data_IF_640735537420
#
_entry.id   IF_640735537420
#
_cell.length_a   1.000
_cell.length_b   1.000
_cell.length_c   1.000
_cell.angle_alpha   90.00
_cell.angle_beta   90.00
_cell.angle_gamma   90.00
#
_symmetry.space_group_name_H-M   'P 1'
#
loop_
_entity.id
_entity.type
_entity.pdbx_description
1 polymer ?
#
# COMPACT_ATOMS: atom_id res chain seq x y z
N UNK A 1 1.02 13.70 -6.04
CA UNK A 1 0.26 13.18 -7.53
C UNK A 1 1.21 12.42 -7.70
N UNK A 2 0.22 11.25 -8.05
CA UNK A 2 0.73 10.09 -9.20
C UNK A 2 0.77 10.84 -10.78
N UNK A 3 2.03 9.86 -11.30
CA UNK A 3 2.01 10.29 -12.93
C UNK A 3 2.77 8.74 -13.62
N UNK A 4 2.96 8.87 -15.09
CA UNK A 4 3.47 8.28 -15.32
C UNK A 4 4.81 8.73 -16.74
N UNK A 5 5.81 8.73 -16.85
CA UNK A 5 6.53 9.76 -17.68
C UNK A 5 7.16 8.61 -18.63
N UNK A 6 7.07 8.67 -20.25
CA UNK A 6 7.35 7.83 -20.96
C UNK A 6 7.99 8.22 -21.89
N UNK A 7 9.49 7.60 -22.21
CA UNK A 7 10.30 7.90 -23.30
C UNK A 7 10.08 6.90 -24.58
N UNK A 8 9.59 7.02 -25.57
CA UNK A 8 9.59 6.16 -26.60
C UNK A 8 11.04 6.55 -27.56
N UNK A 9 11.75 5.30 -28.15
CA UNK A 9 12.73 5.10 -29.08
C UNK A 9 12.11 4.55 -30.19
N UNK A 10 12.47 4.77 -31.19
CA UNK A 10 12.41 4.26 -32.13
C UNK A 10 13.24 3.91 -33.26
N UNK A 11 13.64 2.24 -33.94
CA UNK A 11 14.68 2.51 -34.79
C UNK A 11 14.09 1.17 -35.80
N UNK A 12 13.82 2.24 -36.58
CA UNK A 12 13.56 0.94 -37.73
C UNK A 12 12.12 0.34 -37.54
N UNK A 13 11.88 -0.97 -37.12
CA UNK A 13 10.68 -1.83 -37.26
C UNK A 13 10.94 -2.22 -35.49
N UNK A 14 12.08 -1.44 -34.72
CA UNK A 14 11.77 -1.70 -32.98
C UNK A 14 11.13 -0.64 -32.46
N UNK A 15 10.52 -0.54 -31.44
CA UNK A 15 9.88 0.70 -30.40
C UNK A 15 10.22 0.08 -28.96
N UNK A 16 11.11 0.60 -28.28
CA UNK A 16 11.46 0.92 -26.93
C UNK A 16 11.18 2.01 -26.41
N UNK A 17 10.16 2.04 -25.34
CA UNK A 17 9.30 2.46 -24.33
C UNK A 17 9.69 2.17 -23.46
N UNK A 18 10.37 3.27 -22.63
CA UNK A 18 11.02 2.94 -20.76
C UNK A 18 9.57 4.07 -19.98
N UNK A 19 9.11 3.45 -19.53
CA UNK A 19 7.88 3.90 -18.25
C UNK A 19 8.74 3.91 -17.22
N UNK A 20 8.67 5.29 -16.48
CA UNK A 20 8.78 5.44 -15.07
C UNK A 20 7.29 5.83 -14.32
N UNK A 21 6.80 5.11 -13.50
CA UNK A 21 5.81 5.40 -12.94
C UNK A 21 5.64 5.50 -11.23
N UNK A 22 4.99 6.26 -11.04
CA UNK A 22 5.09 7.04 -9.15
C UNK A 22 3.81 6.51 -8.84
N UNK A 23 3.08 6.06 -8.31
CA UNK A 23 1.79 5.92 -7.27
C UNK A 23 1.94 6.03 -5.85
N UNK A 24 1.82 6.98 -5.39
CA UNK A 24 2.06 7.29 -3.86
C UNK A 24 3.53 7.45 -3.34
N UNK A 25 4.45 6.41 -2.37
CA UNK A 25 5.33 6.93 -2.51
C UNK A 25 6.30 6.16 -3.16
N UNK A 26 5.88 5.15 -3.79
CA UNK A 26 6.58 4.29 -4.45
C UNK A 26 6.68 4.41 -6.45
N UNK A 27 7.93 4.12 -6.40
CA UNK A 27 8.37 4.28 -8.17
C UNK A 27 8.49 2.51 -8.65
N UNK A 28 8.19 2.51 -10.16
CA UNK A 28 8.58 1.77 -11.03
C UNK A 28 8.86 2.01 -12.25
N UNK A 29 10.10 1.00 -12.22
CA UNK A 29 10.51 1.14 -14.22
C UNK A 29 10.37 0.13 -14.94
N UNK A 30 9.71 0.61 -16.10
CA UNK A 30 9.09 -0.42 -16.82
C UNK A 30 9.71 -0.38 -18.65
N UNK A 31 10.77 -1.13 -18.86
CA UNK A 31 11.13 -1.50 -19.98
C UNK A 31 10.08 -2.44 -21.25
N UNK A 32 10.05 -1.32 -22.69
CA UNK A 32 9.17 -2.88 -23.16
C UNK A 32 9.80 -2.42 -24.47
N UNK A 33 9.46 -3.68 -25.32
CA UNK A 33 10.23 -3.70 -26.43
C UNK A 33 9.17 -3.99 -27.37
N UNK A 34 8.88 -3.67 -28.48
CA UNK A 34 7.93 -3.85 -29.39
C UNK A 34 8.54 -3.75 -30.82
N UNK A 35 8.08 -5.21 -31.87
CA UNK A 35 8.03 -4.73 -33.28
C UNK A 35 7.16 -5.20 -34.07
N UNK A 36 7.28 -4.24 -35.32
CA UNK A 36 6.25 -4.06 -36.29
C UNK A 36 5.16 -3.46 -35.84
N UNK A 37 5.17 -2.33 -35.03
CA UNK A 37 4.35 -1.50 -34.46
C UNK A 37 4.63 -0.25 -35.41
N UNK A 38 3.78 0.34 -36.38
CA UNK A 38 3.38 2.00 -37.09
C UNK A 38 2.91 2.71 -36.35
N UNK A 39 3.57 3.45 -35.67
CA UNK A 39 3.28 5.21 -35.25
C UNK A 39 1.73 5.62 -36.05
N UNK A 40 2.04 6.25 -37.42
CA UNK A 40 1.14 6.24 -38.31
C UNK A 40 0.09 5.91 -38.64
N UNK A 41 -0.27 4.61 -38.28
CA UNK A 41 -1.60 3.84 -38.43
C UNK A 41 -2.02 3.75 -36.93
N UNK A 42 -3.47 4.65 -37.15
CA UNK A 42 -4.28 4.64 -35.74
C UNK A 42 -4.53 3.10 -35.02
N UNK A 43 -4.61 2.36 -35.72
CA UNK A 43 -5.21 1.08 -35.43
C UNK A 43 -3.98 0.26 -34.49
N UNK A 44 -2.77 0.61 -35.17
CA UNK A 44 -1.61 0.00 -34.39
C UNK A 44 -1.35 0.79 -33.26
N UNK A 45 -1.30 2.15 -33.31
CA UNK A 45 -1.09 3.17 -32.06
C UNK A 45 -1.97 2.64 -31.46
N UNK A 46 -3.42 2.75 -31.43
CA UNK A 46 -4.47 2.05 -30.66
C UNK A 46 -4.02 0.93 -29.61
N UNK A 47 -3.44 -0.37 -30.28
CA UNK A 47 -3.03 -1.66 -29.87
C UNK A 47 -1.94 -1.02 -28.93
N UNK A 48 -0.97 -0.47 -29.46
CA UNK A 48 0.10 -0.18 -28.27
C UNK A 48 -0.03 0.39 -27.07
N UNK A 49 -0.82 1.71 -27.03
CA UNK A 49 -1.37 2.53 -25.87
C UNK A 49 -2.15 1.59 -25.21
N UNK A 50 -3.14 0.12 -25.67
CA UNK A 50 -3.71 -0.53 -24.88
C UNK A 50 -3.16 -1.38 -24.30
N UNK A 51 -1.86 -2.03 -24.60
CA UNK A 51 -0.97 -3.00 -24.28
C UNK A 51 -0.13 -2.04 -23.20
N UNK A 52 0.75 -0.37 -23.14
CA UNK A 52 1.28 -0.09 -22.26
C UNK A 52 -0.39 0.35 -21.01
N UNK A 53 -1.13 0.36 -21.20
CA UNK A 53 -2.45 0.61 -20.54
C UNK A 53 -2.68 -0.62 -19.56
N UNK A 54 -2.53 -1.74 -20.01
CA UNK A 54 -2.48 -2.66 -18.97
C UNK A 54 -1.44 -3.56 -18.55
N UNK A 55 0.10 -2.70 -18.94
CA UNK A 55 1.03 -2.93 -18.11
C UNK A 55 1.43 -2.36 -16.71
N UNK A 56 0.56 -0.88 -17.20
CA UNK A 56 0.64 0.01 -16.11
C UNK A 56 -0.50 -0.40 -14.94
N UNK A 57 -1.89 -0.72 -15.24
CA UNK A 57 -2.52 -1.38 -14.56
C UNK A 57 -1.91 -2.15 -13.86
N UNK A 58 -1.95 -3.85 -14.16
CA UNK A 58 -1.16 -4.67 -13.83
C UNK A 58 -0.20 -3.81 -12.88
N UNK A 59 1.08 -3.38 -13.38
CA UNK A 59 2.20 -2.57 -12.33
C UNK A 59 1.21 -2.02 -10.97
N UNK A 60 0.48 -1.45 -11.53
CA UNK A 60 -1.02 -0.55 -9.94
C UNK A 60 -1.42 -1.59 -9.08
N UNK A 61 -2.08 -2.89 -9.73
CA UNK A 61 -2.44 -4.22 -8.83
C UNK A 61 -1.12 -4.47 -8.26
N UNK A 62 -0.39 -4.77 -8.74
CA UNK A 62 1.06 -5.81 -8.39
C UNK A 62 1.45 -5.01 -6.88
N UNK A 63 1.61 -3.29 -6.85
CA UNK A 63 1.57 -2.33 -6.07
C UNK A 63 0.67 -2.05 -5.13
N UNK A 64 -0.54 -2.41 -5.04
CA UNK A 64 -1.79 -2.69 -4.03
C UNK A 64 -2.22 -3.87 -3.86
N UNK A 65 -1.50 -5.03 -4.22
CA UNK A 65 -1.98 -6.46 -3.79
C UNK A 65 -1.48 -6.50 -1.99
N UNK A 66 -2.98 -6.37 -1.69
CA UNK A 66 -3.27 -6.97 -0.61
C UNK A 66 -3.27 -8.53 -0.36
N UNK A 67 -1.90 -9.14 0.53
CA UNK A 67 -1.85 -10.47 0.73
C UNK A 67 -2.24 -10.81 1.78
N UNK A 68 -3.22 -11.33 1.47
CA UNK A 68 -4.59 -11.70 2.27
C UNK A 68 -3.85 -12.84 3.12
N UNK A 69 -3.17 -13.79 2.82
CA UNK A 69 -2.99 -14.97 2.82
C UNK A 69 -2.04 -14.63 4.01
N UNK A 70 -0.89 -13.51 3.77
CA UNK A 70 -0.17 -13.04 5.34
C UNK A 70 -0.75 -12.07 6.33
N UNK A 71 -1.57 -12.97 7.39
CA UNK A 71 -2.62 -11.80 7.98
C UNK A 71 -1.40 -12.01 8.83
N UNK A 72 -0.62 -10.61 8.98
CA UNK A 72 0.81 -10.92 10.34
C UNK A 72 -0.13 -9.90 11.67
N UNK A 73 -0.71 -10.72 12.10
CA UNK A 73 -1.47 -9.90 13.73
C UNK A 73 -0.47 -8.53 14.31
N UNK A 74 -0.93 -7.59 14.44
CA UNK A 74 0.00 -6.42 15.29
C UNK A 74 -0.19 -6.85 16.38
N UNK A 75 0.69 -6.90 16.99
CA UNK A 75 0.70 -6.76 19.02
C UNK A 75 0.18 -5.18 19.41
N UNK A 76 -0.10 -4.42 19.98
CA UNK A 76 -0.30 -3.25 20.31
C UNK A 76 -0.40 -2.91 21.81
N UNK A 77 0.24 -2.53 22.64
CA UNK A 77 -0.01 -2.39 23.78
C UNK A 77 -0.47 -0.45 24.42
N UNK A 78 -1.44 -0.39 25.21
CA UNK A 78 -2.00 1.09 25.58
C UNK A 78 -1.85 0.81 26.65
N UNK A 79 -2.07 2.10 27.67
CA UNK A 79 -1.87 1.78 28.72
C UNK A 79 -3.74 1.78 28.97
N UNK A 80 -3.68 1.32 30.29
CA UNK A 80 -4.88 1.14 30.70
C UNK A 80 -5.89 1.88 31.36
N UNK A 81 -5.09 2.82 32.02
CA UNK A 81 -5.60 4.36 32.90
C UNK A 81 -6.11 4.95 31.76
N UNK A 82 -6.42 5.21 30.86
CA UNK A 82 -6.91 6.08 30.26
C UNK A 82 -8.52 5.51 29.06
N UNK A 83 -9.25 5.42 30.10
CA UNK A 83 -10.85 5.04 28.84
C UNK A 83 -10.87 6.18 27.90
N UNK A 84 -10.49 7.28 27.99
CA UNK A 84 -10.95 7.85 27.24
C UNK A 84 -10.25 7.78 25.54
N UNK A 85 -8.86 7.55 25.88
CA UNK A 85 -7.83 7.02 24.66
C UNK A 85 -7.82 5.82 24.19
N UNK A 86 -8.17 5.10 25.23
CA UNK A 86 -9.14 3.08 24.88
C UNK A 86 -10.41 3.45 23.89
N UNK A 87 -11.02 4.31 24.39
CA UNK A 87 -12.21 3.94 23.49
C UNK A 87 -12.10 4.94 21.50
N UNK A 88 -11.17 5.65 22.16
CA UNK A 88 -11.06 6.44 20.83
C UNK A 88 -10.05 5.53 20.22
N UNK A 89 -9.08 4.86 20.90
CA UNK A 89 -8.11 3.75 19.68
C UNK A 89 -9.12 2.46 19.34
N UNK A 90 -9.57 1.93 20.24
CA UNK A 90 -11.40 1.03 19.42
C UNK A 90 -12.24 1.78 18.46
N UNK A 91 -12.42 3.23 18.53
CA UNK A 91 -13.43 3.53 17.62
C UNK A 91 -12.53 3.80 16.23
N UNK A 92 -11.03 4.16 16.03
CA UNK A 92 -10.01 4.60 15.12
C UNK A 92 -9.72 3.03 14.35
N UNK A 93 -10.10 2.04 14.98
CA UNK A 93 -9.55 0.59 14.46
C UNK A 93 -11.07 0.23 13.77
N UNK A 94 -12.19 0.30 14.52
CA UNK A 94 -13.55 0.08 13.74
C UNK A 94 -13.56 0.62 12.30
N UNK A 95 -13.01 1.89 12.11
CA UNK A 95 -13.13 3.31 10.78
C UNK A 95 -12.09 2.74 10.25
N UNK A 96 -11.23 1.81 10.51
CA UNK A 96 -10.01 1.71 9.27
C UNK A 96 -10.32 0.68 8.21
N UNK A 97 -10.63 0.73 7.02
CA UNK A 97 -10.83 -0.75 5.99
C UNK A 97 -10.08 -1.49 5.67
N UNK A 98 -8.89 -1.16 6.19
CA UNK A 98 -7.91 -2.57 6.33
C UNK A 98 -7.69 -3.16 7.80
N UNK A 99 -8.84 -2.74 8.67
CA UNK A 99 -8.99 -3.65 9.98
C UNK A 99 -9.36 -4.91 9.76
N UNK A 100 -9.35 -5.96 10.16
CA UNK A 100 -10.63 -6.91 9.53
C UNK A 100 -11.25 -7.43 10.65
N UNK A 101 -10.42 -7.13 11.98
CA UNK A 101 -10.78 -7.42 13.41
C UNK A 101 -9.76 -6.94 14.25
N UNK A 102 -9.86 -6.78 15.78
CA UNK A 102 -8.98 -6.64 16.96
C UNK A 102 -9.53 -7.48 18.04
N UNK A 103 -9.01 -7.63 19.06
CA UNK A 103 -9.44 -7.91 20.00
C UNK A 103 -8.22 -7.97 21.50
N UNK A 104 -8.93 -7.70 22.80
CA UNK A 104 -7.92 -7.69 23.73
C UNK A 104 -7.11 -9.24 23.74
N UNK A 105 -5.83 -9.19 24.18
CA UNK A 105 -5.10 -10.50 24.23
C UNK A 105 -4.73 -10.72 26.30
N UNK A 106 -4.72 -9.38 26.57
CA UNK A 106 -4.34 -9.48 28.13
C UNK A 106 -4.81 -7.81 28.47
N UNK A 107 -5.10 -7.78 29.95
CA UNK A 107 -5.44 -6.51 30.58
C UNK A 107 -5.06 -6.79 31.98
N UNK A 108 -4.56 -5.62 32.57
CA UNK A 108 -3.66 -5.43 33.60
C UNK A 108 -4.34 -4.12 34.09
N UNK A 109 -3.43 -3.87 35.71
CA UNK A 109 -4.03 -2.24 36.41
C UNK A 109 -3.08 -1.17 35.55
N UNK A 110 -1.63 -1.99 34.38
CA UNK A 110 -1.06 -0.81 33.52
C UNK A 110 -1.29 -0.79 32.27
N UNK A 111 -1.37 -1.73 31.82
CA UNK A 111 -1.71 -1.99 30.06
C UNK A 111 -2.63 -3.18 29.69
N UNK A 112 -3.49 -2.70 28.31
CA UNK A 112 -4.16 -3.17 27.51
C UNK A 112 -3.60 -4.06 26.33
N UNK A 113 -3.20 -5.04 26.33
CA UNK A 113 -2.58 -5.80 24.84
C UNK A 113 -3.92 -6.12 24.05
N UNK A 114 -3.48 -5.42 22.57
CA UNK A 114 -4.71 -5.84 21.81
C UNK A 114 -3.96 -6.49 20.27
N UNK A 115 -4.71 -7.71 20.20
CA UNK A 115 -4.07 -7.78 18.31
C UNK A 115 -5.12 -7.86 17.42
N UNK A 116 -4.73 -7.10 16.78
CA UNK A 116 -5.04 -6.37 15.01
C UNK A 116 -5.04 -6.95 14.09
N UNK A 117 -5.66 -8.01 13.70
CA UNK A 117 -5.72 -8.14 12.13
C UNK A 117 -6.01 -7.17 11.11
N UNK A 118 -4.85 -6.51 10.55
CA UNK A 118 -4.61 -5.95 9.63
C UNK A 118 -4.06 -6.38 8.42
N UNK A 119 -4.87 -6.22 6.89
CA UNK A 119 -5.37 -6.68 5.55
C UNK A 119 -4.16 -5.77 4.68
N UNK A 120 -2.82 -5.66 5.83
CA UNK A 120 -2.05 -4.70 5.17
C UNK A 120 -0.52 -4.60 5.35
N UNK A 121 0.14 -4.07 5.02
CA UNK A 121 1.56 -3.90 5.62
C UNK A 121 2.06 -3.22 6.71
N UNK A 122 2.56 -3.84 7.79
CA UNK A 122 2.67 -3.38 8.94
C UNK A 122 3.12 -1.31 9.28
N UNK A 123 3.75 -0.74 7.60
CA UNK A 123 4.31 0.12 7.85
C UNK A 123 3.06 1.14 7.51
N UNK A 124 2.12 1.02 6.53
CA UNK A 124 0.96 1.46 6.25
C UNK A 124 -0.40 1.55 7.56
N UNK A 125 -0.37 0.41 8.27
CA UNK A 125 -1.25 0.76 9.87
C UNK A 125 -0.31 1.76 10.12
N UNK A 126 1.33 1.86 10.30
CA UNK A 126 1.54 3.08 11.30
C UNK A 126 1.55 4.35 10.45
N UNK A 127 1.19 4.41 9.32
CA UNK A 127 1.08 5.36 8.78
C UNK A 127 -0.74 5.98 9.26
N UNK A 128 -1.74 4.82 8.89
CA UNK A 128 -2.71 5.35 9.51
C UNK A 128 -3.09 5.62 10.55
N UNK A 129 -2.28 5.10 11.25
CA UNK A 129 -3.02 5.22 13.07
C UNK A 129 -1.48 6.69 13.66
N UNK A 130 -0.89 7.17 12.84
CA UNK A 130 -0.36 7.99 13.35
C UNK A 130 -0.70 9.75 12.43
N UNK A 131 -1.86 9.22 11.39
CA UNK A 131 -2.78 10.05 10.93
C UNK A 131 -3.74 10.27 11.92
N UNK A 132 -3.71 9.23 12.92
CA UNK A 132 -5.36 9.53 13.47
C UNK A 132 -4.80 10.10 15.25
N UNK A 133 -3.49 10.55 15.01
CA UNK A 133 -2.99 11.21 16.40
C UNK A 133 -2.37 10.08 17.75
N UNK A 134 -2.24 8.85 17.02
CA UNK A 134 -1.77 8.14 18.21
C UNK A 134 -0.26 7.76 17.56
N UNK A 135 0.71 8.60 18.69
CA UNK A 135 1.91 8.47 18.83
C UNK A 135 2.43 7.04 18.79
N UNK A 136 2.72 5.91 17.75
CA UNK A 136 2.96 4.78 18.37
C UNK A 136 4.65 4.60 17.74
N UNK A 137 5.16 3.65 19.09
CA UNK A 137 6.43 3.33 18.70
C UNK A 137 6.64 1.83 18.83
N UNK A 138 7.33 0.96 17.68
CA UNK A 138 8.01 -0.34 17.97
C UNK A 138 8.54 -0.63 18.98
N UNK A 139 8.76 -1.90 19.54
CA UNK A 139 9.20 -1.94 21.07
C UNK A 139 8.89 -3.45 20.67
N UNK A 140 10.55 -4.00 19.45
CA UNK A 140 10.38 -5.35 19.30
C UNK A 140 9.62 -5.74 18.40
N UNK A 141 8.72 -6.65 19.08
CA UNK A 141 7.49 -7.58 18.72
C UNK A 141 6.22 -6.53 19.12
N UNK A 142 6.32 -5.75 19.89
CA UNK A 142 5.09 -4.95 20.49
C UNK A 142 5.04 -3.89 20.21
N UNK A 143 4.08 -2.85 19.96
CA UNK A 143 3.92 -1.57 19.49
C UNK A 143 3.24 -0.85 20.60
N UNK A 144 4.18 0.18 21.33
CA UNK A 144 3.38 0.84 22.25
C UNK A 144 3.06 2.30 22.03
N UNK A 145 1.82 2.15 21.90
CA UNK A 145 1.41 3.80 21.78
C UNK A 145 1.19 4.40 23.22
N UNK A 146 1.86 5.67 23.20
CA UNK A 146 1.92 6.79 24.48
C UNK A 146 1.00 7.43 24.60
#
# INVERSE_FOLDING_TARGET
>A
QNYVINIAYQDEDKLKILSKIKFNNDFKTINQNFTNIDLNDENSLNQLINKLKITYEDSWKELNIINTSIKLPLAVLLSSKDHKKIKLFESTLNNLDLVSNFYIVSFDSKNILYKIIYNGSPKKFLTEINEQNFDIKKENQIWRIK
#
